data_IF_850308473378
#
_entry.id   IF_850308473378
#
_cell.length_a   1.000
_cell.length_b   1.000
_cell.length_c   1.000
_cell.angle_alpha   90.00
_cell.angle_beta   90.00
_cell.angle_gamma   90.00
#
_symmetry.space_group_name_H-M   'P 1'
#
loop_
_entity.id
_entity.type
_entity.pdbx_description
1 polymer ?
#
# COMPACT_ATOMS: atom_id res chain seq x y z
N UNK A 1 -18.69 38.17 8.57
CA UNK A 1 -19.18 36.91 8.54
C UNK A 1 -20.18 36.09 9.52
N UNK A 2 -21.25 35.74 9.85
CA UNK A 2 -22.10 35.30 10.85
C UNK A 2 -21.28 34.29 11.49
N UNK A 3 -21.65 34.51 12.68
CA UNK A 3 -20.84 33.72 13.89
C UNK A 3 -21.01 31.92 13.22
N UNK A 4 -22.18 31.85 13.22
CA UNK A 4 -22.66 30.44 12.38
C UNK A 4 -22.14 29.84 11.19
N UNK A 5 -21.32 30.74 10.24
CA UNK A 5 -21.07 30.79 8.95
C UNK A 5 -19.21 29.98 9.56
N UNK A 6 -18.75 30.84 10.34
CA UNK A 6 -17.47 29.97 11.29
C UNK A 6 -17.39 29.33 11.86
N UNK A 7 -18.23 29.20 13.06
CA UNK A 7 -18.78 27.11 12.80
C UNK A 7 -18.73 26.08 12.27
N UNK A 8 -19.74 26.63 11.34
CA UNK A 8 -19.87 25.26 10.10
C UNK A 8 -18.45 25.31 9.64
N UNK A 9 -17.55 26.57 8.94
CA UNK A 9 -16.35 26.26 8.27
C UNK A 9 -15.62 25.66 8.47
N UNK A 10 -15.17 25.41 10.27
CA UNK A 10 -14.49 24.89 11.23
C UNK A 10 -14.93 23.72 11.67
N UNK A 11 -16.28 23.13 11.41
CA UNK A 11 -16.72 22.19 11.79
C UNK A 11 -16.61 21.33 10.57
N UNK A 12 -16.50 21.57 9.55
CA UNK A 12 -16.48 21.20 7.74
C UNK A 12 -14.17 20.58 7.98
N UNK A 13 -13.66 21.48 8.12
CA UNK A 13 -11.93 21.64 7.77
C UNK A 13 -11.92 20.61 9.27
N UNK A 14 -12.50 20.18 10.03
CA UNK A 14 -12.13 19.11 11.44
C UNK A 14 -12.66 18.00 10.96
N UNK A 15 -14.23 17.87 10.21
CA UNK A 15 -14.24 16.85 9.51
C UNK A 15 -13.52 16.06 8.37
N UNK A 16 -12.56 16.77 7.89
CA UNK A 16 -12.17 16.43 6.63
C UNK A 16 -10.76 16.23 7.41
N UNK A 17 -10.32 16.80 7.93
CA UNK A 17 -8.85 16.78 9.25
C UNK A 17 -8.89 15.39 9.29
N UNK A 18 -10.25 15.06 10.08
CA UNK A 18 -10.20 13.57 10.93
C UNK A 18 -10.71 12.18 9.76
N UNK A 19 -11.01 12.77 8.46
CA UNK A 19 -11.50 11.74 7.91
C UNK A 19 -10.04 11.22 7.31
N UNK A 20 -8.98 11.89 6.74
CA UNK A 20 -7.82 11.64 6.18
C UNK A 20 -7.34 11.47 7.15
N UNK A 21 -6.92 11.61 8.51
CA UNK A 21 -6.44 10.85 9.35
C UNK A 21 -6.75 9.40 9.59
N UNK A 22 -8.10 8.73 9.88
CA UNK A 22 -8.39 7.96 10.32
C UNK A 22 -8.55 7.06 8.82
N UNK A 23 -8.01 7.52 7.48
CA UNK A 23 -7.73 6.82 6.03
C UNK A 23 -6.61 6.55 6.36
N UNK A 24 -5.49 7.68 6.34
CA UNK A 24 -4.12 7.33 6.70
C UNK A 24 -3.68 6.46 7.85
N UNK A 25 -4.56 5.87 9.18
CA UNK A 25 -4.43 4.63 9.90
C UNK A 25 -4.74 3.06 9.36
N UNK A 26 -6.00 3.47 8.37
CA UNK A 26 -6.05 2.37 7.62
C UNK A 26 -5.41 2.03 7.31
N UNK A 27 -4.66 2.93 6.21
CA UNK A 27 -3.62 2.29 4.79
C UNK A 27 -3.05 1.64 6.10
N UNK A 28 -2.48 2.37 6.80
CA UNK A 28 -1.16 2.14 7.38
C UNK A 28 -1.27 0.41 8.35
N UNK A 29 -2.34 0.31 9.11
CA UNK A 29 -2.81 -1.25 9.68
C UNK A 29 -2.99 -2.17 8.18
N UNK A 30 -3.68 -1.57 6.92
CA UNK A 30 -3.28 -3.06 5.92
C UNK A 30 -2.18 -2.93 5.94
N UNK A 31 -1.22 -1.93 5.00
CA UNK A 31 0.21 -2.05 4.41
C UNK A 31 0.84 -3.10 5.97
N UNK A 32 1.03 -3.32 6.94
CA UNK A 32 1.04 -3.76 7.94
C UNK A 32 0.83 -4.90 8.11
N UNK A 33 -0.39 -5.30 7.99
CA UNK A 33 -1.26 -6.51 8.06
C UNK A 33 -0.62 -7.15 6.55
N UNK A 34 -0.67 -6.97 5.50
CA UNK A 34 -0.22 -7.33 4.33
C UNK A 34 1.60 -7.56 4.47
N UNK A 35 2.29 -7.13 5.16
CA UNK A 35 3.96 -6.92 4.89
C UNK A 35 4.50 -8.32 6.44
N UNK A 36 3.47 -8.40 7.16
CA UNK A 36 3.45 -9.23 8.04
C UNK A 36 3.30 -10.71 7.72
N UNK A 37 2.66 -11.02 6.71
CA UNK A 37 1.70 -12.15 6.19
C UNK A 37 2.82 -12.83 5.61
N UNK A 38 3.00 -14.11 5.94
CA UNK A 38 3.82 -15.30 5.68
C UNK A 38 3.81 -15.45 3.80
N UNK A 39 4.64 -15.99 3.62
CA UNK A 39 6.08 -16.42 3.55
C UNK A 39 6.96 -15.01 3.86
N UNK A 40 6.46 -13.72 3.89
CA UNK A 40 7.25 -12.98 3.90
C UNK A 40 7.65 -12.02 4.98
N UNK A 41 6.86 -11.87 6.38
CA UNK A 41 6.74 -11.54 7.40
C UNK A 41 7.62 -10.43 7.89
N UNK A 42 7.71 -9.96 7.41
CA UNK A 42 8.80 -8.45 7.67
C UNK A 42 8.37 -7.96 9.16
N UNK A 43 9.64 -7.78 9.35
CA UNK A 43 9.87 -6.07 10.80
C UNK A 43 8.89 -5.05 10.76
N UNK A 44 8.41 -4.90 11.79
CA UNK A 44 8.05 -3.23 11.44
C UNK A 44 9.27 -2.09 11.50
N UNK A 45 10.28 -2.34 11.65
CA UNK A 45 11.07 -1.54 11.01
C UNK A 45 11.07 -1.75 9.46
N UNK A 46 11.10 -3.36 9.20
CA UNK A 46 10.82 -3.25 7.16
C UNK A 46 10.04 -2.84 6.99
N UNK A 47 9.00 -2.71 7.46
CA UNK A 47 7.62 -2.21 7.09
C UNK A 47 7.66 -0.80 6.38
N UNK A 48 8.41 -0.03 7.57
CA UNK A 48 8.63 1.55 7.53
C UNK A 48 9.38 1.58 6.59
N UNK A 49 10.31 0.85 5.75
CA UNK A 49 11.10 1.53 4.28
C UNK A 49 10.46 0.41 3.08
N UNK A 50 8.93 -0.16 3.58
CA UNK A 50 8.14 -0.21 2.19
C UNK A 50 7.15 0.41 1.88
N UNK A 51 7.09 0.82 0.84
CA UNK A 51 6.02 1.96 0.10
C UNK A 51 4.85 1.54 -0.60
N UNK A 52 3.46 1.43 -0.07
CA UNK A 52 2.32 0.88 -0.81
C UNK A 52 1.53 1.87 -1.36
N UNK A 53 1.24 2.31 -2.49
CA UNK A 53 0.54 3.49 -3.56
C UNK A 53 -0.44 2.91 -3.26
N UNK A 54 -1.63 3.73 -3.17
CA UNK A 54 -3.17 3.18 -3.35
C UNK A 54 -3.99 4.58 -3.70
N UNK A 55 -4.49 4.71 -4.95
CA UNK A 55 -5.42 5.22 -5.76
C UNK A 55 -6.70 5.39 -4.78
N UNK A 56 -7.70 6.46 -4.76
CA UNK A 56 -8.90 5.88 -4.18
C UNK A 56 -9.72 5.64 -5.83
N UNK A 57 -10.34 3.86 -5.17
CA UNK A 57 -10.49 3.06 -5.96
C UNK A 57 -9.83 2.92 -7.14
N UNK A 58 -8.79 2.14 -6.63
CA UNK A 58 -7.36 1.92 -7.21
C UNK A 58 -7.66 0.53 -8.03
N UNK A 59 -7.78 0.61 -8.94
CA UNK A 59 -7.72 -0.13 -10.59
C UNK A 59 -6.07 -0.88 -10.22
N UNK A 60 -5.22 -0.56 -9.92
CA UNK A 60 -3.48 -1.08 -9.34
C UNK A 60 -3.31 -0.91 -8.33
N UNK A 61 -2.52 -1.68 -7.38
CA UNK A 61 -2.05 -1.26 -6.15
C UNK A 61 -0.44 -2.05 -6.59
N UNK A 62 0.63 -0.57 -6.32
CA UNK A 62 1.56 -0.92 -6.14
C UNK A 62 2.72 -1.30 -4.46
N UNK A 63 3.17 -1.88 -4.55
CA UNK A 63 4.12 -2.33 -3.49
C UNK A 63 5.14 -2.14 -3.86
N UNK A 64 6.35 -1.44 -3.17
CA UNK A 64 7.74 -0.81 -3.37
C UNK A 64 8.52 -1.69 -1.93
N UNK A 65 9.38 -2.70 -2.13
CA UNK A 65 9.64 -3.31 -0.84
C UNK A 65 11.17 -3.18 -1.37
N UNK A 66 12.56 -3.08 -0.50
CA UNK A 66 14.01 -3.35 -0.92
C UNK A 66 14.60 -4.70 -0.74
N UNK A 67 15.14 -4.73 -2.27
CA UNK A 67 15.19 -6.46 -2.38
C UNK A 67 16.28 -7.29 -1.76
N UNK A 68 16.83 -6.40 -0.37
CA UNK A 68 17.38 -6.74 0.79
C UNK A 68 16.34 -7.85 1.69
N UNK A 69 15.01 -7.43 1.86
CA UNK A 69 14.43 -8.34 2.48
C UNK A 69 13.39 -9.72 2.33
N UNK A 70 13.61 -9.62 1.11
CA UNK A 70 12.83 -11.45 0.51
C UNK A 70 14.02 -11.91 -0.81
N UNK A 71 13.90 -12.98 -0.99
CA UNK A 71 14.26 -13.87 -2.55
C UNK A 71 12.91 -13.55 -3.53
N UNK A 72 13.36 -13.99 -5.02
CA UNK A 72 12.27 -13.81 -5.64
C UNK A 72 11.16 -14.74 -5.49
N UNK A 73 11.78 -15.84 -4.80
CA UNK A 73 10.18 -17.05 -4.65
C UNK A 73 9.85 -16.49 -3.19
N UNK A 74 10.06 -16.03 -2.35
CA UNK A 74 9.61 -15.55 -1.26
C UNK A 74 8.31 -14.34 -1.66
N UNK A 75 9.30 -13.55 -2.21
CA UNK A 75 8.06 -12.34 -3.22
C UNK A 75 7.09 -13.07 -3.64
N UNK A 76 6.54 -14.03 -4.92
CA UNK A 76 6.31 -14.29 -5.41
C UNK A 76 5.28 -15.45 -5.27
N UNK A 77 5.53 -16.13 -3.94
CA UNK A 77 4.68 -16.69 -3.19
C UNK A 77 3.87 -15.71 -2.10
N UNK A 78 4.42 -15.34 -1.88
CA UNK A 78 3.92 -13.95 -1.20
C UNK A 78 2.60 -12.62 -1.97
N UNK A 79 3.32 -12.67 -2.94
CA UNK A 79 1.89 -11.92 -3.77
C UNK A 79 0.71 -12.80 -4.06
N UNK A 80 0.79 -14.15 -4.26
CA UNK A 80 -0.24 -14.72 -4.84
C UNK A 80 -0.98 -14.87 -2.92
N UNK A 81 -0.20 -14.98 -2.02
CA UNK A 81 -0.81 -15.53 -0.65
C UNK A 81 -1.94 -14.17 -0.21
N UNK A 82 -1.48 -12.93 -0.52
CA UNK A 82 -1.87 -11.66 -0.04
C UNK A 82 -2.77 -10.99 -1.38
N UNK A 83 -2.61 -11.49 -2.62
CA UNK A 83 -3.76 -10.94 -3.52
C UNK A 83 -5.30 -11.13 -3.15
N UNK A 84 -6.07 -11.67 -2.12
CA UNK A 84 -7.40 -11.84 -1.93
C UNK A 84 -7.34 -10.69 -0.41
N UNK A 85 -6.03 -10.59 0.50
CA UNK A 85 -6.34 -9.28 1.39
C UNK A 85 -5.97 -8.03 0.80
N UNK A 86 -5.49 -8.12 -0.37
CA UNK A 86 -5.39 -6.47 -0.96
C UNK A 86 -6.87 -6.36 -1.35
N UNK A 87 -7.52 -6.75 -1.80
CA UNK A 87 -9.14 -6.17 -1.73
C UNK A 87 -9.57 -7.38 -3.17
N UNK A 88 -11.45 -7.52 -2.54
CA UNK A 88 -11.78 -8.23 -3.78
C UNK A 88 -11.56 -8.04 -5.08
N UNK A 89 -11.19 -8.78 -6.23
CA UNK A 89 -10.82 -8.96 -7.49
C UNK A 89 -9.40 -8.83 -7.76
N UNK A 90 -8.62 -8.72 -6.84
CA UNK A 90 -7.16 -7.95 -6.76
C UNK A 90 -6.30 -9.46 -7.10
N UNK A 91 -5.83 -9.20 -8.28
CA UNK A 91 -4.73 -10.09 -8.42
C UNK A 91 -3.31 -9.80 -8.59
N UNK A 92 -1.96 -10.68 -8.45
CA UNK A 92 -1.04 -10.01 -8.26
C UNK A 92 0.04 -10.09 -10.27
N UNK A 93 -0.17 -9.10 -10.34
CA UNK A 93 -0.29 -9.07 -12.16
C UNK A 93 1.60 -9.00 -12.66
N UNK A 94 2.24 -8.40 -11.75
CA UNK A 94 3.44 -8.26 -11.97
C UNK A 94 4.55 -8.14 -10.75
N UNK A 95 5.29 -8.93 -11.00
CA UNK A 95 6.65 -8.62 -9.98
C UNK A 95 7.71 -8.42 -10.67
N UNK A 96 8.59 -7.12 -10.88
CA UNK A 96 9.49 -6.47 -11.45
C UNK A 96 10.80 -6.19 -10.31
N UNK A 97 11.79 -6.50 -10.09
CA UNK A 97 13.24 -6.48 -9.63
C UNK A 97 13.36 -5.05 -10.86
N UNK A 98 13.24 -3.82 -9.55
CA UNK A 98 14.15 -2.39 -10.31
C UNK A 98 15.17 -2.47 -9.38
N UNK A 99 16.24 -2.46 -10.74
CA UNK A 99 17.88 -2.89 -9.95
C UNK A 99 18.44 -1.83 -9.78
N UNK A 100 19.48 -1.82 -8.90
CA UNK A 100 20.21 -0.41 -8.19
C UNK A 100 20.68 0.42 -9.15
N UNK A 101 20.65 1.56 -9.14
CA UNK A 101 21.17 2.56 -9.60
C UNK A 101 21.75 3.63 -9.18
N UNK A 102 22.84 3.83 -9.20
CA UNK A 102 23.87 4.80 -7.70
C UNK A 102 23.00 5.32 -6.83
N UNK A 103 23.26 5.00 -6.00
CA UNK A 103 22.81 4.93 -4.56
C UNK A 103 21.80 5.26 -3.98
N UNK A 104 20.75 4.78 -5.15
CA UNK A 104 19.38 3.63 -4.61
C UNK A 104 19.52 2.08 -4.49
N UNK A 105 19.44 1.57 -2.99
CA UNK A 105 19.25 0.03 -3.44
C UNK A 105 18.30 -1.24 -4.53
N UNK A 106 18.71 -2.13 -4.85
CA UNK A 106 17.28 -2.90 -5.74
C UNK A 106 16.03 -2.69 -4.74
N UNK A 107 15.19 -2.86 -5.35
CA UNK A 107 13.58 -2.73 -5.24
C UNK A 107 13.20 -3.40 -5.59
N UNK A 108 12.09 -4.50 -5.02
CA UNK A 108 10.59 -5.44 -5.77
C UNK A 108 9.26 -3.98 -6.12
N UNK A 109 9.25 -4.30 -7.15
CA UNK A 109 8.10 -3.46 -7.40
C UNK A 109 6.85 -4.27 -8.09
N UNK A 110 6.04 -4.92 -6.66
CA UNK A 110 4.94 -5.72 -7.21
C UNK A 110 3.58 -4.91 -7.06
N UNK A 111 2.74 -5.15 -8.78
CA UNK A 111 1.38 -4.70 -8.78
C UNK A 111 0.61 -5.40 -9.11
N UNK A 112 -0.63 -4.94 -8.25
CA UNK A 112 -1.75 -6.06 -7.95
C UNK A 112 -2.86 -5.10 -8.99
N UNK A 113 -3.21 -5.68 -9.74
CA UNK A 113 -4.56 -5.07 -10.61
C UNK A 113 -5.55 -5.70 -10.13
N UNK A 114 -6.74 -5.26 -10.47
CA UNK A 114 -8.25 -5.42 -10.45
C UNK A 114 -8.52 -6.64 -11.87
N UNK A 115 -9.01 -7.68 -11.46
CA UNK A 115 -9.57 -8.76 -13.12
C UNK A 115 -10.52 -7.80 -13.78
N UNK A 116 -11.18 -7.12 -13.34
CA UNK A 116 -12.17 -6.50 -14.30
C UNK A 116 -10.76 -4.84 -15.09
N UNK A 117 -9.86 -4.75 -14.96
CA UNK A 117 -9.13 -3.42 -15.61
C UNK A 117 -7.73 -4.35 -16.10
N UNK A 118 -8.08 -5.63 -16.46
CA UNK A 118 -6.78 -6.56 -17.42
C UNK A 118 -7.46 -6.59 -18.84
N UNK A 119 -8.50 -6.28 -19.12
CA UNK A 119 -9.11 -6.55 -20.65
C UNK A 119 -8.98 -5.45 -21.50
#
# INVERSE_FOLDING_TARGET
MPTHMVIAVVAIVAIIIVSVAVKMHFDEVKKADLMTAKPLSLTEEQVKSVTMRRRHQPERIIVRMPAAYATDDEVNMWADTVAPRVGRGFQATEVQVIPQRFGRKAMYEITFAKLGSLR
#
